data_IF_106200062004
#
_entry.id   IF_106200062004
#
_cell.length_a   1.000
_cell.length_b   1.000
_cell.length_c   1.000
_cell.angle_alpha   90.00
_cell.angle_beta   90.00
_cell.angle_gamma   90.00
#
_symmetry.space_group_name_H-M   'P 1'
#
loop_
_entity.id
_entity.type
_entity.pdbx_description
1 polymer ?
#
# COMPACT_ATOMS: atom_id res chain seq x y z
N UNK A 1 52.62 -37.32 -17.23
CA UNK A 1 51.89 -37.15 -16.07
C UNK A 1 50.63 -36.53 -16.92
N UNK A 2 49.34 -37.76 -16.90
CA UNK A 2 48.34 -37.29 -17.35
C UNK A 2 47.32 -36.37 -16.84
N UNK A 3 47.22 -34.94 -17.20
CA UNK A 3 46.41 -33.78 -16.62
C UNK A 3 44.60 -34.01 -16.47
N UNK A 4 44.24 -35.07 -17.17
CA UNK A 4 43.04 -35.33 -16.10
C UNK A 4 42.87 -36.51 -14.86
N UNK A 5 44.12 -36.80 -14.50
CA UNK A 5 44.28 -37.82 -13.81
C UNK A 5 45.03 -37.14 -11.96
N UNK A 6 43.86 -36.90 -11.30
CA UNK A 6 44.43 -36.24 -10.19
C UNK A 6 44.13 -37.08 -8.85
N UNK A 7 45.03 -37.61 -8.45
CA UNK A 7 45.33 -38.50 -7.58
C UNK A 7 44.05 -39.63 -7.12
N UNK A 8 43.68 -40.80 -7.19
CA UNK A 8 42.57 -42.02 -7.26
C UNK A 8 41.50 -41.24 -7.87
N UNK A 9 41.24 -39.74 -8.40
CA UNK A 9 39.98 -39.79 -8.78
C UNK A 9 40.43 -38.93 -10.61
N UNK A 10 39.13 -38.82 -10.76
CA UNK A 10 39.07 -38.43 -13.11
C UNK A 10 38.27 -37.63 -12.66
N UNK A 11 38.63 -36.75 -13.52
CA UNK A 11 37.61 -35.74 -13.61
C UNK A 11 36.55 -35.93 -14.74
N UNK A 12 35.90 -36.49 -14.53
CA UNK A 12 34.12 -36.66 -15.32
C UNK A 12 34.27 -35.42 -16.34
N UNK A 13 33.82 -34.49 -15.53
CA UNK A 13 33.14 -33.41 -16.34
C UNK A 13 33.64 -32.07 -15.49
N UNK A 14 33.53 -30.84 -16.38
CA UNK A 14 34.48 -29.63 -15.52
C UNK A 14 33.15 -28.89 -15.22
N UNK A 15 33.21 -28.16 -14.10
CA UNK A 15 31.82 -27.36 -13.72
C UNK A 15 31.54 -26.11 -14.83
N UNK A 16 30.25 -26.31 -14.87
CA UNK A 16 29.54 -25.23 -15.76
C UNK A 16 29.79 -23.73 -14.70
N UNK A 17 29.40 -22.65 -15.56
CA UNK A 17 29.00 -21.75 -14.57
C UNK A 17 27.54 -21.41 -13.61
N UNK A 18 27.80 -20.78 -13.02
CA UNK A 18 26.46 -21.10 -11.69
C UNK A 18 25.24 -19.75 -13.12
N UNK A 19 24.12 -20.29 -12.81
CA UNK A 19 22.59 -19.76 -13.43
C UNK A 19 22.48 -18.66 -12.68
N UNK A 20 22.28 -17.28 -13.71
CA UNK A 20 21.75 -15.90 -13.02
C UNK A 20 21.12 -16.00 -12.31
N UNK A 21 21.04 -15.51 -11.03
CA UNK A 21 20.13 -15.03 -9.88
C UNK A 21 18.46 -14.95 -10.39
N UNK A 22 17.79 -16.30 -10.35
CA UNK A 22 16.37 -15.59 -10.60
C UNK A 22 15.51 -14.52 -8.98
N UNK A 23 16.19 -13.32 -9.48
CA UNK A 23 15.80 -12.39 -9.06
C UNK A 23 14.53 -11.91 -8.96
N UNK A 24 13.44 -11.73 -8.10
CA UNK A 24 12.11 -10.78 -8.35
C UNK A 24 12.42 -9.86 -9.45
N UNK A 25 11.92 -9.92 -10.49
CA UNK A 25 11.51 -8.73 -11.47
C UNK A 25 10.93 -7.92 -11.16
N UNK A 26 11.74 -6.21 -11.18
CA UNK A 26 11.60 -4.93 -10.45
C UNK A 26 10.04 -4.53 -11.17
N UNK A 27 9.56 -5.31 -12.78
CA UNK A 27 8.77 -5.08 -13.25
C UNK A 27 7.36 -5.32 -12.21
N UNK A 28 7.15 -6.38 -11.91
CA UNK A 28 6.60 -7.24 -11.11
C UNK A 28 5.97 -6.29 -9.60
N UNK A 29 7.34 -6.26 -9.26
CA UNK A 29 6.79 -5.09 -7.60
C UNK A 29 7.04 -3.93 -7.73
N UNK A 30 7.06 -3.11 -9.00
CA UNK A 30 6.28 -1.42 -8.91
C UNK A 30 4.86 -1.69 -9.00
N UNK A 31 4.32 -2.10 -9.88
CA UNK A 31 2.89 -2.28 -9.85
C UNK A 31 2.18 -2.75 -8.73
N UNK A 32 2.97 -4.18 -8.35
CA UNK A 32 2.46 -4.30 -7.34
C UNK A 32 2.37 -3.36 -5.54
N UNK A 33 3.50 -2.72 -5.09
CA UNK A 33 2.98 -1.74 -4.30
C UNK A 33 2.54 -0.72 -4.78
N UNK A 34 2.20 -0.31 -6.16
CA UNK A 34 1.30 1.13 -6.05
C UNK A 34 -0.18 0.69 -5.64
N UNK A 35 -0.91 -0.62 -5.82
CA UNK A 35 -1.93 -1.10 -6.33
C UNK A 35 -2.45 -1.47 -4.32
N UNK A 36 -1.10 -2.08 -3.86
CA UNK A 36 -1.25 -2.51 -2.42
C UNK A 36 -1.42 -1.48 -1.95
N UNK A 37 -0.43 -0.13 -1.82
CA UNK A 37 -0.15 1.48 -0.89
C UNK A 37 -1.57 1.88 -1.60
N UNK A 38 -2.02 1.77 -3.01
CA UNK A 38 -3.85 2.68 -2.87
C UNK A 38 -4.44 1.85 -2.00
N UNK A 39 -4.30 0.35 -2.36
CA UNK A 39 -5.81 -0.49 -1.46
C UNK A 39 -5.69 -0.34 0.12
N UNK A 40 -4.47 0.24 0.78
CA UNK A 40 -4.57 0.28 2.02
C UNK A 40 -4.67 1.82 2.06
N UNK A 41 -4.47 2.67 1.61
CA UNK A 41 -4.87 4.41 1.71
C UNK A 41 -5.93 4.47 1.88
N UNK A 42 -6.52 3.90 0.69
CA UNK A 42 -8.38 3.86 0.93
C UNK A 42 -9.14 3.11 1.67
N UNK A 43 -8.58 1.77 2.27
CA UNK A 43 -9.17 1.16 3.59
C UNK A 43 -8.76 1.88 4.63
N UNK A 44 -7.23 2.35 4.81
CA UNK A 44 -6.94 2.90 6.20
C UNK A 44 -8.36 4.12 6.75
N UNK A 45 -8.64 5.42 5.12
CA UNK A 45 -9.51 6.70 5.33
C UNK A 45 -10.75 5.76 5.43
N UNK A 46 -11.23 4.56 4.87
CA UNK A 46 -12.74 4.43 5.80
C UNK A 46 -12.99 3.85 6.68
N UNK A 47 -11.82 3.17 7.16
CA UNK A 47 -11.57 2.64 8.61
C UNK A 47 -11.47 3.92 9.57
N UNK A 48 -10.87 5.02 9.50
CA UNK A 48 -10.80 5.94 10.37
C UNK A 48 -12.20 6.84 10.51
N UNK A 49 -12.70 6.96 8.96
CA UNK A 49 -14.32 7.59 9.47
C UNK A 49 -14.99 6.64 9.76
N UNK A 50 -15.14 5.70 9.78
CA UNK A 50 -15.96 4.33 10.26
C UNK A 50 -15.61 4.54 11.96
N UNK A 51 -14.55 4.70 12.01
CA UNK A 51 -14.36 4.49 13.96
C UNK A 51 -14.73 6.26 14.30
N UNK A 52 -15.24 7.39 13.39
CA UNK A 52 -15.24 8.63 13.84
C UNK A 52 -16.86 8.93 13.91
N UNK A 53 -17.31 8.83 15.50
CA UNK A 53 -18.70 8.81 15.49
C UNK A 53 -18.71 10.62 15.28
N UNK A 54 -18.15 11.62 15.18
CA UNK A 54 -18.39 12.60 14.86
C UNK A 54 -19.95 12.72 13.83
N UNK A 55 -20.84 13.73 13.81
CA UNK A 55 -21.64 14.39 13.06
C UNK A 55 -21.35 15.23 12.30
N UNK A 56 -21.24 14.85 10.77
CA UNK A 56 -20.50 15.48 9.84
C UNK A 56 -21.44 15.82 8.98
N UNK A 57 -22.54 15.57 8.98
CA UNK A 57 -23.53 15.87 7.41
C UNK A 57 -25.06 15.53 8.39
N UNK A 58 -26.15 16.56 7.47
CA UNK A 58 -27.32 16.13 8.02
C UNK A 58 -28.38 14.96 8.19
N UNK A 59 -27.31 14.33 7.20
CA UNK A 59 -27.83 12.61 7.32
C UNK A 59 -27.99 11.39 8.26
N UNK A 60 -26.39 12.36 9.09
CA UNK A 60 -26.15 11.50 10.32
C UNK A 60 -27.01 11.80 11.47
N UNK A 61 -27.32 13.26 11.08
CA UNK A 61 -28.72 13.43 12.44
C UNK A 61 -29.81 13.24 11.81
N UNK A 62 -29.96 13.25 10.68
CA UNK A 62 -31.47 12.28 10.70
C UNK A 62 -31.82 10.64 10.77
N UNK A 63 -30.17 10.04 10.92
CA UNK A 63 -29.71 8.89 11.14
C UNK A 63 -30.03 8.40 12.31
N UNK A 64 -29.47 9.11 13.39
CA UNK A 64 -29.34 9.14 15.10
C UNK A 64 -30.76 9.83 15.55
N UNK A 65 -31.51 10.81 15.01
CA UNK A 65 -32.74 11.64 15.81
C UNK A 65 -33.71 11.13 15.52
N UNK A 66 -33.87 10.27 14.04
CA UNK A 66 -34.97 10.14 13.25
C UNK A 66 -36.07 11.23 13.01
N UNK A 67 -35.62 11.87 12.67
CA UNK A 67 -35.99 13.43 12.51
C UNK A 67 -35.56 14.25 11.31
N UNK A 68 -36.02 14.88 10.44
CA UNK A 68 -35.89 15.63 8.84
C UNK A 68 -34.92 16.82 9.83
N UNK A 69 -33.95 16.95 9.29
CA UNK A 69 -32.95 17.84 9.05
C UNK A 69 -34.04 19.75 8.30
N UNK A 70 -34.24 20.85 9.47
CA UNK A 70 -35.01 21.98 9.16
C UNK A 70 -34.60 23.01 8.14
N UNK A 71 -33.24 23.00 8.43
CA UNK A 71 -32.04 23.71 8.33
C UNK A 71 -30.76 23.87 8.88
N UNK A 72 -29.60 23.94 8.03
CA UNK A 72 -28.36 23.92 8.40
C UNK A 72 -27.40 25.34 8.23
N UNK A 73 -27.11 26.18 9.47
CA UNK A 73 -26.25 26.98 9.28
C UNK A 73 -24.96 26.87 9.54
N UNK A 74 -23.84 27.16 8.18
CA UNK A 74 -22.38 27.43 8.03
C UNK A 74 -22.15 28.48 8.51
N UNK A 75 -20.71 27.74 9.31
CA UNK A 75 -20.22 29.00 9.96
C UNK A 75 -18.60 29.60 9.38
N UNK A 76 -19.28 30.89 9.01
CA UNK A 76 -18.53 31.82 8.26
C UNK A 76 -17.40 32.64 9.47
N UNK A 77 -16.00 31.86 9.60
CA UNK A 77 -15.32 32.46 10.16
C UNK A 77 -14.96 34.22 9.96
N UNK A 78 -14.73 35.12 10.48
CA UNK A 78 -14.15 36.17 10.55
C UNK A 78 -13.23 36.46 10.36
N UNK A 79 -12.50 36.53 9.24
CA UNK A 79 -10.86 36.41 8.78
C UNK A 79 -10.51 37.90 9.26
N UNK A 80 -9.91 37.95 10.17
CA UNK A 80 -9.11 39.30 10.50
C UNK A 80 -7.57 39.92 9.46
N UNK A 81 -8.15 40.74 8.77
CA UNK A 81 -7.22 41.20 7.94
C UNK A 81 -6.02 42.22 8.78
N UNK A 82 -4.67 40.95 8.92
CA UNK A 82 -4.03 42.34 9.51
C UNK A 82 -3.37 43.29 8.29
N UNK A 83 -3.62 44.30 8.57
CA UNK A 83 -2.74 45.40 7.53
C UNK A 83 -1.34 46.04 7.56
#
# INVERSE_FOLDING_TARGET
MDERKFSNAVILEKAAPPLPSAGLSSWILIPGTLIFSLGLAIGAAFLIDFLDTTLKDETDIEAQTGLPVLATIEYYGIQYSKG
#
